data_IF_699734228886
#
_entry.id   IF_699734228886
#
_cell.length_a   1.000
_cell.length_b   1.000
_cell.length_c   1.000
_cell.angle_alpha   90.00
_cell.angle_beta   90.00
_cell.angle_gamma   90.00
#
_symmetry.space_group_name_H-M   'P 1'
#
loop_
_entity.id
_entity.type
_entity.pdbx_description
1 polymer ?
#
# COMPACT_ATOMS: atom_id res chain seq x y z
N UNK A 1 -14.94 -2.45 -27.59
CA UNK A 1 -13.85 -2.15 -27.06
C UNK A 1 -13.46 -1.06 -27.02
N UNK A 2 -13.65 -0.09 -25.63
CA UNK A 2 -13.01 0.53 -25.25
C UNK A 2 -11.73 1.10 -25.87
N UNK A 3 -11.52 2.59 -25.34
CA UNK A 3 -9.82 3.16 -25.25
C UNK A 3 -9.02 2.57 -24.48
N UNK A 4 -9.53 2.30 -23.38
CA UNK A 4 -8.83 1.51 -22.25
C UNK A 4 -8.54 -0.07 -22.09
N UNK A 5 -8.91 -0.56 -23.32
CA UNK A 5 -9.21 -2.03 -23.18
C UNK A 5 -7.89 -2.58 -24.27
N UNK A 6 -7.92 -1.53 -25.72
CA UNK A 6 -7.04 -1.30 -26.64
C UNK A 6 -5.83 -1.00 -25.55
N UNK A 7 -5.71 0.07 -24.94
CA UNK A 7 -4.33 0.09 -24.13
C UNK A 7 -3.89 -1.02 -23.41
N UNK A 8 -4.40 -1.61 -22.34
CA UNK A 8 -3.78 -2.46 -22.07
C UNK A 8 -3.87 -3.64 -23.07
N UNK A 9 -3.84 -3.94 -23.70
CA UNK A 9 -3.80 -4.85 -24.88
C UNK A 9 -1.87 -4.37 -25.57
N UNK A 10 -2.46 -3.29 -25.93
CA UNK A 10 -1.22 -2.91 -26.48
C UNK A 10 0.28 -2.69 -25.40
N UNK A 11 -0.29 -2.27 -24.10
CA UNK A 11 0.54 -2.45 -23.25
C UNK A 11 1.39 -4.14 -23.02
N UNK A 12 0.15 -5.30 -22.93
CA UNK A 12 0.53 -6.51 -23.34
C UNK A 12 1.40 -7.08 -24.10
N UNK A 13 1.32 -6.45 -25.49
CA UNK A 13 1.96 -6.43 -26.63
C UNK A 13 3.37 -5.88 -26.62
N UNK A 14 3.55 -5.51 -26.40
CA UNK A 14 4.72 -4.41 -25.83
C UNK A 14 5.13 -3.95 -24.60
N UNK A 15 5.42 -5.11 -23.56
CA UNK A 15 5.56 -4.42 -22.22
C UNK A 15 6.79 -4.25 -22.04
N UNK A 16 8.47 -3.76 -22.72
CA UNK A 16 9.29 -3.33 -22.52
C UNK A 16 9.09 -1.61 -22.94
N UNK A 17 8.07 -1.19 -23.86
CA UNK A 17 7.90 0.20 -24.24
C UNK A 17 6.89 0.55 -23.97
N UNK A 18 6.44 0.95 -22.75
CA UNK A 18 5.39 1.01 -22.08
C UNK A 18 5.68 2.98 -21.84
N UNK A 19 4.80 3.63 -21.81
CA UNK A 19 4.71 5.50 -21.80
C UNK A 19 4.28 4.67 -20.35
N UNK A 20 4.84 5.37 -19.33
CA UNK A 20 4.76 5.66 -18.03
C UNK A 20 3.36 6.25 -17.70
N UNK A 21 3.34 6.94 -18.12
CA UNK A 21 1.18 7.88 -18.53
C UNK A 21 0.11 6.30 -18.63
N UNK A 22 0.68 5.92 -19.78
CA UNK A 22 -0.18 4.87 -20.06
C UNK A 22 -0.39 4.22 -19.32
N UNK A 23 0.60 3.31 -18.69
CA UNK A 23 1.02 2.52 -17.76
C UNK A 23 0.01 3.17 -16.48
N UNK A 24 0.19 4.30 -15.94
CA UNK A 24 -0.82 4.95 -14.78
C UNK A 24 -2.07 4.74 -14.73
N UNK A 25 -2.71 5.30 -16.54
CA UNK A 25 -4.20 4.97 -17.06
C UNK A 25 -4.23 3.31 -16.71
N UNK A 26 -3.99 2.91 -17.00
CA UNK A 26 -4.06 1.03 -16.92
C UNK A 26 -4.32 0.88 -15.96
N UNK A 27 -3.49 1.52 -14.75
CA UNK A 27 -3.26 0.56 -13.06
C UNK A 27 -4.45 1.23 -12.60
N UNK A 28 -5.07 2.42 -12.52
CA UNK A 28 -6.29 3.21 -12.48
C UNK A 28 -7.45 2.28 -12.55
N UNK A 29 -7.46 2.26 -14.29
CA UNK A 29 -8.51 1.85 -14.53
C UNK A 29 -9.05 0.47 -14.24
N UNK A 30 -7.70 -0.72 -13.37
CA UNK A 30 -7.87 -1.70 -12.83
C UNK A 30 -7.69 -1.68 -11.33
N UNK A 31 -8.21 -0.19 -10.87
CA UNK A 31 -8.05 -0.01 -9.81
C UNK A 31 -6.96 0.05 -8.62
N UNK A 32 -6.04 -0.41 -9.37
CA UNK A 32 -4.58 0.74 -8.52
C UNK A 32 -4.74 1.87 -8.10
N UNK A 33 -4.50 2.34 -7.45
CA UNK A 33 -4.44 3.99 -6.76
C UNK A 33 -2.77 3.95 -6.00
N UNK A 34 -1.90 4.78 -6.13
CA UNK A 34 -0.88 5.24 -5.62
C UNK A 34 -0.52 5.47 -4.36
N UNK A 35 -0.01 4.34 -3.81
CA UNK A 35 0.25 5.00 -2.38
C UNK A 35 1.43 4.90 -1.60
N UNK A 36 2.31 5.23 -2.17
CA UNK A 36 4.04 5.45 -2.13
C UNK A 36 4.83 6.51 -3.35
N UNK A 37 4.91 7.30 -3.25
CA UNK A 37 6.35 7.64 -4.42
C UNK A 37 7.73 8.29 -3.38
N UNK A 38 8.50 7.57 -4.08
CA UNK A 38 9.84 7.75 -3.53
C UNK A 38 11.22 8.08 -4.45
N UNK A 39 11.09 9.19 -4.63
CA UNK A 39 11.84 9.39 -5.73
C UNK A 39 11.36 8.61 -7.43
N UNK A 40 12.15 7.71 -7.73
CA UNK A 40 12.31 7.10 -8.75
C UNK A 40 10.60 6.18 -8.44
N UNK A 41 10.40 5.76 -7.63
CA UNK A 41 9.67 4.79 -7.21
C UNK A 41 8.35 4.95 -7.14
N UNK A 42 7.39 4.49 -7.87
CA UNK A 42 5.90 4.84 -7.47
C UNK A 42 5.23 3.24 -7.12
N UNK A 43 4.74 3.42 -6.26
CA UNK A 43 4.15 2.41 -5.27
C UNK A 43 2.65 2.06 -5.51
N UNK A 44 1.89 1.00 -6.10
CA UNK A 44 0.73 1.11 -6.32
C UNK A 44 -0.08 0.08 -5.50
N UNK A 45 -1.54 -0.01 -5.70
CA UNK A 45 -2.22 -0.96 -4.80
C UNK A 45 -3.25 -0.95 -4.81
N UNK A 46 -4.32 -2.07 -5.27
CA UNK A 46 -5.76 -2.56 -5.66
C UNK A 46 -6.62 -2.36 -3.90
N UNK A 47 -5.68 -2.19 -2.93
CA UNK A 47 -5.71 -3.24 -1.77
C UNK A 47 -5.98 -4.60 -1.73
N UNK A 48 -5.44 -5.22 -2.38
CA UNK A 48 -4.92 -6.63 -2.50
C UNK A 48 -3.53 -6.61 -2.42
N UNK A 49 -3.29 -6.32 -3.85
CA UNK A 49 -1.78 -6.43 -4.24
C UNK A 49 -1.38 -4.90 -4.42
N UNK A 50 0.10 -5.11 -4.30
CA UNK A 50 1.22 -3.76 -4.04
C UNK A 50 2.23 -3.86 -5.05
N UNK A 51 2.35 -3.10 -5.99
CA UNK A 51 3.16 -3.07 -7.04
C UNK A 51 4.05 -2.12 -7.27
N UNK A 52 5.39 -2.01 -7.49
CA UNK A 52 6.44 -0.98 -7.22
C UNK A 52 6.77 -0.95 -8.92
N UNK A 53 6.75 0.76 -9.01
CA UNK A 53 7.29 1.04 -11.18
C UNK A 53 8.29 1.79 -10.19
N UNK A 54 9.50 1.62 -11.24
CA UNK A 54 10.27 2.91 -11.65
C UNK A 54 10.26 3.51 -12.45
N UNK A 55 9.45 4.94 -11.91
CA UNK A 55 9.47 5.94 -13.11
C UNK A 55 10.67 6.18 -14.03
N UNK A 56 10.56 6.69 -15.21
CA UNK A 56 12.18 6.74 -15.78
C UNK A 56 12.54 8.56 -15.90
N UNK A 57 13.48 8.42 -15.68
CA UNK A 57 14.14 10.13 -15.11
C UNK A 57 15.06 10.08 -16.95
N UNK A 58 15.45 11.69 -16.91
CA UNK A 58 16.84 12.09 -17.48
C UNK A 58 16.24 12.59 -18.92
N UNK A 59 14.59 12.79 -19.13
CA UNK A 59 13.99 13.32 -20.60
C UNK A 59 13.14 11.42 -20.96
N UNK A 60 13.55 10.71 -20.69
CA UNK A 60 12.82 9.09 -20.71
C UNK A 60 11.35 9.26 -20.16
N UNK A 61 10.97 8.69 -21.32
CA UNK A 61 9.19 8.15 -20.82
C UNK A 61 8.56 7.16 -20.69
N UNK A 62 9.46 6.34 -21.06
CA UNK A 62 9.19 4.53 -21.41
C UNK A 62 9.66 3.81 -20.16
N UNK A 63 8.79 2.89 -19.70
CA UNK A 63 9.14 1.99 -18.62
C UNK A 63 8.58 0.49 -18.97
N UNK A 64 9.82 -0.02 -18.72
CA UNK A 64 9.20 -1.54 -18.59
C UNK A 64 8.61 -2.36 -17.69
N UNK A 65 7.08 -2.87 -18.03
CA UNK A 65 5.94 -3.83 -17.09
C UNK A 65 6.82 -4.72 -16.72
N UNK A 66 8.38 -5.31 -17.49
CA UNK A 66 8.64 -6.56 -16.68
C UNK A 66 9.22 -6.08 -15.40
N UNK A 67 9.57 -5.00 -15.25
CA UNK A 67 10.48 -4.83 -13.67
C UNK A 67 9.21 -4.47 -12.88
N UNK A 68 7.82 -4.51 -13.20
CA UNK A 68 6.61 -5.08 -12.03
C UNK A 68 7.21 -5.81 -11.37
N UNK A 69 7.82 -5.86 -10.26
CA UNK A 69 7.51 -7.03 -9.16
C UNK A 69 6.34 -7.29 -8.76
N UNK A 70 6.04 -8.10 -8.75
CA UNK A 70 4.55 -8.30 -7.31
C UNK A 70 5.68 -7.94 -6.30
N UNK A 71 5.08 -7.04 -5.83
CA UNK A 71 5.84 -6.93 -4.59
C UNK A 71 5.83 -7.80 -3.39
N UNK A 72 6.76 -8.28 -2.82
CA UNK A 72 6.44 -8.48 -1.64
C UNK A 72 4.99 -8.01 -0.16
N UNK A 73 3.87 -8.40 -0.40
CA UNK A 73 3.43 -7.45 0.64
C UNK A 73 4.24 -7.13 1.99
N UNK A 74 4.16 -5.23 1.62
CA UNK A 74 4.39 -4.24 2.28
C UNK A 74 4.29 -4.35 3.97
N UNK A 75 4.73 -5.55 4.22
CA UNK A 75 4.40 -6.09 5.77
C UNK A 75 5.03 -4.59 6.72
N UNK A 76 4.12 -3.80 6.95
CA UNK A 76 4.22 -2.74 7.97
C UNK A 76 4.74 -3.79 9.40
N UNK A 77 5.08 -3.09 10.07
CA UNK A 77 4.95 -3.73 11.94
C UNK A 77 5.29 -2.47 12.78
N UNK A 78 4.39 -2.42 13.62
CA UNK A 78 4.46 -1.16 15.17
C UNK A 78 5.11 -2.52 15.87
N UNK A 79 6.17 -2.33 16.94
CA UNK A 79 6.52 -2.84 17.75
C UNK A 79 6.28 -4.20 18.06
N UNK A 80 6.93 -4.96 16.70
CA UNK A 80 6.26 -6.29 15.89
C UNK A 80 4.99 -6.76 15.89
N UNK A 81 3.99 -6.00 15.51
CA UNK A 81 2.91 -5.99 15.39
C UNK A 81 2.28 -6.26 13.81
N UNK A 82 2.19 -6.53 12.73
CA UNK A 82 1.77 -6.13 11.68
C UNK A 82 0.76 -5.34 11.74
N UNK A 83 0.50 -4.42 10.64
CA UNK A 83 -0.41 -3.55 10.40
C UNK A 83 -0.91 -3.87 8.55
N UNK A 84 -2.12 -3.51 8.56
CA UNK A 84 -2.87 -3.54 7.06
C UNK A 84 -3.66 -1.99 6.87
N UNK A 85 -2.80 -1.56 5.40
CA UNK A 85 -3.23 -0.27 4.77
C UNK A 85 -4.17 -1.01 3.70
N UNK A 86 -5.32 0.16 4.09
CA UNK A 86 -6.07 -0.16 2.78
C UNK A 86 -6.82 1.42 2.89
N UNK A 87 -7.19 1.47 1.19
CA UNK A 87 -7.73 2.56 0.81
C UNK A 87 -9.60 2.90 1.45
N UNK A 88 -9.69 4.06 1.97
CA UNK A 88 -11.18 4.01 2.41
C UNK A 88 -12.26 3.84 0.81
N UNK A 89 -12.74 3.26 1.20
CA UNK A 89 -14.04 3.02 -0.21
C UNK A 89 -14.99 3.87 -0.30
N UNK A 90 -14.75 4.80 0.84
CA UNK A 90 -16.38 5.55 1.02
C UNK A 90 -16.28 7.06 1.19
N UNK A 91 -14.82 7.28 1.21
CA UNK A 91 -14.54 8.67 1.29
C UNK A 91 -14.02 9.11 -0.31
N UNK A 92 -14.46 10.07 -0.82
CA UNK A 92 -14.29 10.69 -2.14
C UNK A 92 -12.49 11.49 -1.94
N UNK A 93 -11.97 11.97 -0.62
CA UNK A 93 -10.60 12.24 -0.60
C UNK A 93 -9.67 11.00 -0.48
N UNK A 94 -8.37 11.10 -0.59
CA UNK A 94 -7.63 9.77 -0.20
C UNK A 94 -7.31 9.58 0.98
N UNK A 95 -8.29 8.33 1.16
CA UNK A 95 -7.89 8.58 2.55
C UNK A 95 -7.47 7.14 2.69
N UNK A 96 -6.33 6.77 3.65
CA UNK A 96 -6.33 5.33 3.85
C UNK A 96 -6.67 5.01 5.40
N UNK A 97 -7.34 3.76 5.68
CA UNK A 97 -7.59 3.18 6.72
C UNK A 97 -6.05 2.08 7.25
N UNK A 98 -5.39 1.88 8.18
CA UNK A 98 -5.00 1.33 9.17
C UNK A 98 -5.33 0.44 10.27
N UNK A 99 -5.32 -0.74 10.18
CA UNK A 99 -5.67 -1.71 11.31
C UNK A 99 -4.28 -2.90 11.46
N UNK A 100 -4.39 -3.12 12.98
CA UNK A 100 -3.94 -3.96 13.59
C UNK A 100 -4.59 -5.50 13.50
N UNK A 101 -4.39 -6.40 13.08
CA UNK A 101 -5.33 -7.81 13.13
C UNK A 101 -5.21 -8.37 14.03
N UNK A 102 -4.02 -8.40 14.88
CA UNK A 102 -3.96 -9.03 16.10
C UNK A 102 -5.09 -8.02 17.51
N UNK A 103 -4.63 -6.56 17.20
CA UNK A 103 -5.41 -5.74 17.87
C UNK A 103 -6.77 -4.94 17.17
N UNK A 104 -7.81 -5.43 16.98
CA UNK A 104 -8.80 -5.08 15.98
C UNK A 104 -9.21 -4.06 16.56
N UNK A 105 -9.02 -3.81 17.67
CA UNK A 105 -9.79 -2.66 18.97
C UNK A 105 -8.64 -1.13 18.30
N UNK A 106 -7.59 -0.79 17.40
CA UNK A 106 -6.99 -0.32 16.89
C UNK A 106 -7.13 -0.26 15.64
N UNK A 107 -8.51 1.01 15.12
CA UNK A 107 -8.66 1.26 14.12
C UNK A 107 -8.13 2.76 13.57
N UNK A 108 -7.19 3.51 12.73
CA UNK A 108 -6.91 4.67 12.43
C UNK A 108 -6.72 4.52 10.62
N UNK A 109 -6.42 6.14 10.37
CA UNK A 109 -6.00 5.93 9.44
C UNK A 109 -5.77 7.59 8.98
N UNK A 110 -5.47 7.84 7.66
CA UNK A 110 -4.70 9.67 7.24
C UNK A 110 -4.77 9.63 5.61
N UNK A 111 -4.77 10.91 5.47
CA UNK A 111 -3.86 11.33 3.70
C UNK A 111 -3.28 10.66 3.08
N UNK A 112 -2.25 10.04 3.91
CA UNK A 112 -1.14 9.53 3.29
C UNK A 112 -0.91 8.40 4.24
N UNK A 113 0.34 7.22 3.80
CA UNK A 113 0.72 6.75 4.36
C UNK A 113 1.46 7.00 6.09
N UNK A 114 2.51 8.14 5.84
CA UNK A 114 3.06 8.48 7.04
C UNK A 114 2.28 8.98 7.58
N UNK A 115 1.30 9.65 7.39
CA UNK A 115 0.16 10.04 8.25
C UNK A 115 -0.29 8.82 9.29
N UNK A 116 -0.89 7.84 8.43
CA UNK A 116 -1.56 6.81 8.74
C UNK A 116 -0.80 6.05 9.68
N UNK A 117 0.66 5.75 9.70
CA UNK A 117 1.45 4.96 10.50
C UNK A 117 1.57 6.24 11.84
N UNK A 118 1.79 7.10 11.83
CA UNK A 118 1.85 8.05 12.52
C UNK A 118 1.40 8.06 13.41
N UNK A 119 -0.47 8.17 13.05
CA UNK A 119 -1.67 8.24 13.93
C UNK A 119 -1.54 6.88 14.44
N UNK A 120 -1.04 5.26 13.96
CA UNK A 120 -0.91 4.25 14.03
C UNK A 120 -0.25 4.18 15.59
N UNK A 121 0.72 4.62 15.25
CA UNK A 121 2.04 4.49 16.48
C UNK A 121 1.26 4.89 17.94
N UNK A 122 0.77 6.28 17.17
CA UNK A 122 0.22 7.04 18.64
C UNK A 122 -1.22 6.38 19.06
N UNK A 123 -1.54 5.58 18.37
CA UNK A 123 -3.09 4.95 18.78
C UNK A 123 -2.39 3.46 19.50
N UNK A 124 -1.37 3.13 18.76
CA UNK A 124 -1.35 2.06 19.94
C UNK A 124 -0.31 2.02 21.23
N UNK A 125 0.24 3.17 21.10
CA UNK A 125 0.62 3.40 22.64
C UNK A 125 -0.23 3.65 23.86
N UNK A 126 -1.41 4.43 23.07
CA UNK A 126 -2.88 5.11 23.90
C UNK A 126 -2.93 3.84 23.93
N UNK A 127 -3.52 2.48 23.48
CA UNK A 127 -4.25 1.63 23.85
C UNK A 127 -3.02 0.62 25.00
N UNK A 128 -1.67 0.38 24.33
CA UNK A 128 -1.17 -0.61 25.26
C UNK A 128 -1.23 0.31 26.85
N UNK A 129 -1.25 1.94 26.75
CA UNK A 129 -1.44 2.26 28.35
C UNK A 129 -2.58 2.14 28.98
N UNK A 130 -3.63 2.07 28.20
CA UNK A 130 -5.34 1.85 28.28
C UNK A 130 -4.89 0.09 29.11
N UNK A 131 -4.99 -0.98 28.49
CA UNK A 131 -4.89 -2.11 28.99
C UNK A 131 -3.17 -1.97 29.96
N UNK A 132 -2.70 -1.37 30.51
CA UNK A 132 -2.16 -1.75 31.32
C UNK A 132 -2.55 -1.25 32.45
N UNK A 133 -3.13 0.12 32.06
CA UNK A 133 -4.44 0.54 33.74
C UNK A 133 -4.70 0.13 34.05
N UNK A 134 -6.06 -1.09 33.12
CA UNK A 134 -7.04 -2.21 33.32
C UNK A 134 -6.21 -3.48 33.74
N UNK A 135 -5.00 -3.79 33.93
CA UNK A 135 -4.16 -4.76 34.18
C UNK A 135 -4.23 -6.14 33.05
N UNK A 136 -4.75 -5.69 31.86
CA UNK A 136 -4.15 -6.31 30.88
C UNK A 136 -3.03 -6.69 29.91
N UNK A 137 -2.40 -7.19 29.41
CA UNK A 137 -1.69 -7.15 28.87
C UNK A 137 -1.89 -7.19 27.12
N UNK A 138 -0.94 -6.45 26.28
CA UNK A 138 -1.32 -6.82 24.68
C UNK A 138 -1.12 -8.32 24.05
N UNK A 139 -1.82 -8.62 23.28
CA UNK A 139 -2.02 -9.66 22.40
C UNK A 139 -0.80 -10.32 21.85
N UNK A 140 -0.39 -11.43 21.99
CA UNK A 140 1.26 -12.02 21.16
C UNK A 140 0.99 -12.12 19.99
N UNK A 141 1.93 -10.92 19.21
CA UNK A 141 1.96 -10.76 17.35
C UNK A 141 1.71 -12.07 17.18
N UNK A 142 1.13 -12.26 15.92
CA UNK A 142 1.52 -13.40 14.92
C UNK A 142 2.49 -13.65 14.08
N UNK A 143 3.29 -12.30 13.88
CA UNK A 143 4.19 -12.30 13.28
C UNK A 143 5.27 -13.06 13.70
N UNK A 144 5.30 -13.05 15.12
CA UNK A 144 6.13 -14.19 16.15
C UNK A 144 6.31 -15.37 16.02
N UNK A 145 5.38 -16.24 15.35
CA UNK A 145 5.10 -17.70 15.16
C UNK A 145 5.96 -17.89 14.27
N UNK A 146 6.97 -17.89 13.94
CA UNK A 146 7.85 -18.42 12.88
C UNK A 146 9.77 -17.96 13.23
N UNK A 147 9.58 -18.47 14.11
CA UNK A 147 11.26 -19.45 13.97
C UNK A 147 11.03 -20.75 15.39
N UNK A 148 10.90 -22.21 14.74
CA UNK A 148 11.29 -22.94 15.69
C UNK A 148 12.46 -23.86 14.20
#
# INVERSE_FOLDING_TARGET
MGKIEKLIEKIKANPRHVRFEDLLKALKDKGYDIINIKGSHYSFSDGKTTITIVRPHGGNKFCHVLDVKEGDKEMFTIEDYEIIIFPSPEKEEHWLYLRFPDIPEILTGGKTIEEAIENAKEAFECHKEALQKQGKELPVPTSRTVHT
#
